data_IF_351188843005
#
_entry.id   IF_351188843005
#
_cell.length_a   1.000
_cell.length_b   1.000
_cell.length_c   1.000
_cell.angle_alpha   90.00
_cell.angle_beta   90.00
_cell.angle_gamma   90.00
#
_symmetry.space_group_name_H-M   'P 1'
#
loop_
_entity.id
_entity.type
_entity.pdbx_description
1 polymer ?
#
# COMPACT_ATOMS: atom_id res chain seq x y z
N UNK A 1 10.19 8.82 4.94
CA UNK A 1 10.49 10.18 4.39
C UNK A 1 11.16 9.60 3.00
N UNK A 2 11.46 8.81 2.40
CA UNK A 2 11.75 8.38 0.99
C UNK A 2 10.60 8.89 -0.20
N UNK A 3 9.50 8.59 -0.11
CA UNK A 3 8.69 9.10 -0.83
C UNK A 3 8.43 10.16 -0.85
N UNK A 4 7.75 10.98 0.29
CA UNK A 4 7.87 12.33 0.63
C UNK A 4 8.79 13.46 0.39
N UNK A 5 10.07 12.65 -0.13
CA UNK A 5 11.38 13.55 -1.12
C UNK A 5 11.50 13.35 -2.35
N UNK A 6 10.86 12.88 -3.11
CA UNK A 6 10.68 12.00 -4.08
C UNK A 6 9.20 12.93 -5.21
N UNK A 7 8.02 12.49 -4.60
CA UNK A 7 7.17 12.83 -5.16
C UNK A 7 6.17 14.13 -4.40
N UNK A 8 5.43 14.64 -5.50
CA UNK A 8 4.90 16.01 -5.41
C UNK A 8 3.75 16.25 -3.61
N UNK A 9 3.13 14.69 -3.62
CA UNK A 9 2.34 14.80 -2.61
C UNK A 9 2.47 13.30 -2.33
N UNK A 10 2.36 13.15 -1.03
CA UNK A 10 1.73 11.41 -0.89
C UNK A 10 0.92 10.92 -0.09
N UNK A 11 0.17 9.99 -0.19
CA UNK A 11 -1.14 9.88 0.79
C UNK A 11 -0.51 8.17 1.40
N UNK A 12 -0.80 8.41 2.53
CA UNK A 12 -0.01 6.90 3.26
C UNK A 12 -1.51 6.38 3.61
N UNK A 13 -1.88 5.43 3.71
CA UNK A 13 -2.63 4.36 4.77
C UNK A 13 -2.29 3.76 5.74
N UNK A 14 -2.24 3.63 7.04
CA UNK A 14 -1.94 3.06 8.02
C UNK A 14 -3.37 2.41 8.76
N UNK A 15 -3.38 0.98 8.94
CA UNK A 15 -4.52 0.74 10.02
C UNK A 15 -4.33 0.71 11.06
N UNK A 16 -3.04 0.87 11.95
CA UNK A 16 -3.22 1.49 13.59
C UNK A 16 -2.43 2.71 13.65
N UNK A 17 -3.71 2.90 13.96
CA UNK A 17 -3.65 4.79 14.67
C UNK A 17 -2.48 5.40 15.16
N UNK A 18 -1.87 4.80 16.09
CA UNK A 18 -0.71 4.87 17.18
C UNK A 18 0.51 5.08 16.29
N UNK A 19 0.92 3.65 15.10
CA UNK A 19 2.07 3.91 14.68
C UNK A 19 1.83 5.46 13.33
N UNK A 20 0.21 5.43 13.00
CA UNK A 20 -0.27 6.09 11.60
C UNK A 20 0.29 7.48 12.29
N UNK A 21 0.32 8.01 13.91
CA UNK A 21 0.74 9.23 14.32
C UNK A 21 2.27 9.74 14.77
N UNK A 22 2.76 8.49 15.00
CA UNK A 22 3.99 8.32 15.45
C UNK A 22 5.27 8.83 13.84
N UNK A 23 4.54 8.02 12.85
CA UNK A 23 5.00 8.36 11.51
C UNK A 23 4.86 10.30 11.04
N UNK A 24 3.46 10.33 11.76
CA UNK A 24 3.36 12.17 11.13
C UNK A 24 4.03 13.04 12.34
N UNK A 25 4.35 12.87 12.97
CA UNK A 25 5.11 13.56 14.47
C UNK A 25 7.00 13.07 13.79
N UNK A 26 7.07 12.04 13.39
CA UNK A 26 8.24 12.06 12.95
C UNK A 26 8.38 12.73 11.57
N UNK A 27 7.88 12.41 10.28
CA UNK A 27 7.81 13.61 9.42
C UNK A 27 7.94 15.05 9.54
N UNK A 28 6.66 15.57 10.28
CA UNK A 28 6.61 16.85 10.79
C UNK A 28 7.90 17.12 10.91
N UNK A 29 8.63 16.67 12.43
CA UNK A 29 9.88 16.90 12.52
C UNK A 29 11.06 16.58 11.73
N UNK A 30 11.10 16.49 10.72
CA UNK A 30 11.88 16.66 9.75
C UNK A 30 11.66 17.17 8.56
N UNK A 31 10.58 18.15 8.73
CA UNK A 31 10.18 19.02 7.69
C UNK A 31 9.10 18.68 6.07
N UNK A 32 8.85 17.51 6.43
CA UNK A 32 8.23 17.23 5.22
C UNK A 32 6.85 17.24 5.59
N UNK A 33 5.80 18.04 4.80
CA UNK A 33 4.76 18.89 5.09
C UNK A 33 3.33 18.00 3.53
N UNK A 34 4.13 17.57 3.00
CA UNK A 34 3.64 16.89 1.58
C UNK A 34 2.65 15.69 1.76
N UNK A 35 2.88 15.09 2.96
CA UNK A 35 2.33 13.60 3.00
C UNK A 35 0.93 14.12 4.47
N UNK A 36 -0.30 13.44 3.45
CA UNK A 36 -1.46 12.70 4.08
C UNK A 36 -1.92 11.53 4.44
N UNK A 37 -2.17 11.86 5.79
CA UNK A 37 -2.26 10.60 6.58
C UNK A 37 -3.80 10.07 6.55
N UNK A 38 -4.03 8.48 6.35
CA UNK A 38 -5.63 8.12 6.40
C UNK A 38 -4.81 6.68 7.21
N UNK A 39 -6.02 6.86 8.38
CA UNK A 39 -6.27 5.83 9.29
C UNK A 39 -7.07 4.95 8.30
N UNK A 40 -7.21 3.40 8.18
CA UNK A 40 -7.92 3.10 7.52
C UNK A 40 -7.49 1.46 6.88
N UNK A 41 -8.26 0.44 6.64
CA UNK A 41 -7.63 -0.36 5.72
C UNK A 41 -7.45 -0.56 4.82
N UNK A 42 -5.90 -0.28 4.07
CA UNK A 42 -5.11 -0.54 3.10
C UNK A 42 -5.30 -1.35 2.01
N UNK A 43 -6.11 -2.35 2.54
CA UNK A 43 -6.50 -3.05 1.28
C UNK A 43 -7.91 -2.78 0.54
N UNK A 44 -8.22 -1.65 1.39
CA UNK A 44 -9.60 -1.22 0.51
C UNK A 44 -9.77 -0.11 -0.46
N UNK A 45 -7.64 0.43 -0.41
CA UNK A 45 -7.35 1.28 -1.17
C UNK A 45 -7.12 2.32 0.20
N UNK A 46 -7.37 3.95 -0.84
CA UNK A 46 -7.13 4.83 -0.05
C UNK A 46 -8.61 5.44 0.03
N UNK A 47 -8.80 6.15 0.86
CA UNK A 47 -10.25 7.04 1.07
C UNK A 47 -10.22 8.18 0.49
N UNK A 48 -9.27 8.62 -0.31
CA UNK A 48 -8.88 9.67 -1.34
C UNK A 48 -8.89 8.84 -2.85
N UNK A 49 -10.05 8.85 -3.40
CA UNK A 49 -10.27 8.21 -4.99
C UNK A 49 -9.03 8.41 -5.63
N UNK A 50 -8.12 9.14 -5.59
CA UNK A 50 -7.23 8.75 -6.46
C UNK A 50 -7.60 9.38 -8.20
N UNK A 51 -7.15 9.37 -9.04
CA UNK A 51 -5.98 8.21 -9.06
C UNK A 51 -4.59 8.48 -9.07
N UNK A 52 -3.91 7.53 -8.53
CA UNK A 52 -2.59 7.97 -8.08
C UNK A 52 -1.66 7.56 -9.11
N UNK A 53 -0.31 7.94 -9.46
CA UNK A 53 0.53 7.72 -10.53
C UNK A 53 1.35 6.21 -10.07
N UNK A 54 1.52 6.42 -9.21
CA UNK A 54 2.38 5.19 -7.91
C UNK A 54 1.79 4.76 -7.11
N UNK A 55 1.49 3.68 -6.68
CA UNK A 55 1.09 2.76 -5.49
C UNK A 55 2.50 2.06 -5.01
N UNK A 56 3.06 1.94 -3.56
CA UNK A 56 3.69 1.10 -3.21
C UNK A 56 2.73 0.61 -2.05
N UNK A 57 2.97 -0.42 -1.82
CA UNK A 57 2.27 -1.33 -0.55
C UNK A 57 3.34 -1.95 0.09
N UNK A 58 3.49 -2.25 1.39
CA UNK A 58 4.78 -2.46 2.24
C UNK A 58 4.28 -3.14 2.76
N UNK A 59 3.03 -4.14 3.22
CA UNK A 59 2.59 -5.49 3.84
C UNK A 59 2.36 -6.21 2.35
N UNK A 60 2.33 -7.81 2.84
CA UNK A 60 1.83 -8.58 1.95
C UNK A 60 0.26 -9.08 1.66
N UNK A 61 0.20 -8.84 0.49
CA UNK A 61 -1.40 -9.54 0.05
C UNK A 61 -1.05 -10.59 -0.18
N UNK A 62 -2.56 -11.42 0.19
CA UNK A 62 -2.63 -13.10 -0.54
C UNK A 62 -2.92 -12.45 -2.17
N UNK A 63 -3.40 -12.00 -2.52
CA UNK A 63 -3.97 -11.31 -3.76
C UNK A 63 -3.23 -10.57 -4.41
N UNK A 64 -3.30 -9.91 -5.33
CA UNK A 64 -3.40 -8.16 -5.75
C UNK A 64 -4.57 -7.70 -5.31
N UNK A 65 -4.79 -6.53 -4.61
CA UNK A 65 -6.17 -5.95 -4.32
C UNK A 65 -6.99 -5.21 -5.37
N UNK A 66 -8.16 -5.02 -5.69
CA UNK A 66 -8.71 -4.95 -6.63
C UNK A 66 -8.62 -3.68 -6.27
N UNK A 67 -9.39 -2.80 -5.25
CA UNK A 67 -9.51 -1.30 -5.02
C UNK A 67 -7.84 -0.55 -5.54
N UNK A 68 -7.05 -0.66 -5.32
CA UNK A 68 -5.85 -0.59 -5.81
C UNK A 68 -5.31 -0.49 -7.04
N UNK A 69 -5.88 -1.30 -8.04
CA UNK A 69 -5.61 -1.14 -9.16
C UNK A 69 -6.69 -0.10 -10.01
N UNK A 70 -7.94 -0.40 -9.33
CA UNK A 70 -9.02 0.73 -9.99
C UNK A 70 -8.51 2.21 -9.51
N UNK A 71 -7.72 2.41 -8.43
CA UNK A 71 -7.00 3.89 -8.18
C UNK A 71 -5.71 3.96 -8.71
N UNK A 72 -5.36 3.15 -9.88
CA UNK A 72 -4.21 3.49 -10.89
C UNK A 72 -4.50 4.61 -11.75
N UNK A 73 -3.86 5.53 -11.87
CA UNK A 73 -3.29 5.87 -13.54
C UNK A 73 -3.82 5.03 -14.34
N UNK A 74 -3.98 5.67 -15.74
CA UNK A 74 -2.81 4.99 -16.79
C UNK A 74 -1.89 4.65 -16.90
N UNK A 75 -0.88 4.22 -17.38
CA UNK A 75 0.33 3.95 -17.18
C UNK A 75 1.15 4.44 -15.65
N UNK A 76 0.23 4.06 -14.74
CA UNK A 76 0.84 3.65 -13.33
C UNK A 76 1.22 3.05 -12.82
N UNK A 77 2.43 2.50 -11.42
CA UNK A 77 2.69 1.79 -11.53
C UNK A 77 2.65 0.98 -9.84
N UNK A 78 2.06 0.02 -9.51
CA UNK A 78 1.93 -0.50 -8.47
C UNK A 78 2.69 -1.23 -7.92
N UNK A 79 3.68 -1.52 -7.16
CA UNK A 79 5.12 -2.16 -6.56
C UNK A 79 4.14 -2.47 -5.31
N UNK A 80 4.16 -4.22 -5.34
CA UNK A 80 3.46 -4.95 -4.11
C UNK A 80 3.82 -6.31 -3.99
N UNK A 81 3.85 -6.67 -2.39
CA UNK A 81 4.63 -7.82 -2.38
C UNK A 81 3.17 -8.94 -2.43
N UNK A 82 3.14 -9.99 -3.34
CA UNK A 82 1.98 -10.68 -2.99
C UNK A 82 2.39 -12.80 -3.02
N UNK A 83 1.64 -13.14 -1.83
CA UNK A 83 1.89 -14.80 -1.66
C UNK A 83 1.69 -14.95 -0.34
N UNK A 84 2.38 -15.86 0.11
CA UNK A 84 1.66 -16.38 1.23
C UNK A 84 2.22 -15.33 2.54
N UNK A 85 1.78 -15.66 3.74
CA UNK A 85 2.74 -15.15 4.89
C UNK A 85 4.16 -14.96 5.23
N UNK A 86 4.85 -16.36 4.42
CA UNK A 86 6.44 -16.78 4.72
C UNK A 86 6.67 -16.38 3.88
N UNK A 87 5.93 -16.85 2.35
CA UNK A 87 7.09 -16.19 0.89
C UNK A 87 6.08 -15.77 -0.31
N UNK A 88 6.48 -14.67 -0.35
CA UNK A 88 6.05 -13.72 -1.59
C UNK A 88 6.92 -13.58 -2.53
N UNK A 89 6.27 -13.11 -3.60
CA UNK A 89 7.33 -12.25 -5.15
C UNK A 89 6.76 -10.89 -4.89
N UNK A 90 7.48 -9.66 -4.79
CA UNK A 90 7.48 -8.21 -5.22
C UNK A 90 6.73 -8.23 -6.56
N UNK A 91 5.57 -8.04 -7.01
CA UNK A 91 5.60 -7.86 -7.97
C UNK A 91 5.10 -6.19 -8.78
N UNK A 92 5.18 -5.66 -9.81
CA UNK A 92 5.18 -4.55 -10.60
C UNK A 92 4.12 -4.70 -11.21
N UNK A 93 3.10 -4.02 -11.27
CA UNK A 93 2.12 -3.72 -11.84
C UNK A 93 2.21 -2.38 -12.73
N UNK A 94 1.93 -2.91 -14.22
CA UNK A 94 1.35 -1.59 -14.63
C UNK A 94 0.43 -1.79 -14.99
N UNK A 95 -0.80 -0.44 -15.46
CA UNK A 95 -1.80 -0.13 -15.91
C UNK A 95 -1.79 -0.07 -17.36
N UNK A 96 -2.31 -0.96 -18.03
CA UNK A 96 -2.62 -0.52 -19.63
C UNK A 96 -3.39 -0.40 -20.16
N UNK A 97 -4.29 0.82 -20.28
CA UNK A 97 -5.54 0.83 -20.40
C UNK A 97 -6.25 0.29 -19.81
N UNK A 98 -7.39 -0.56 -20.17
CA UNK A 98 -8.36 -1.22 -19.55
C UNK A 98 -7.71 -2.75 -18.95
N UNK A 99 -6.45 -2.83 -19.30
CA UNK A 99 -5.92 -4.31 -18.76
C UNK A 99 -4.57 -3.77 -17.90
N UNK A 100 -3.77 -4.86 -17.03
CA UNK A 100 -2.91 -4.57 -16.05
C UNK A 100 -1.38 -5.95 -16.82
N UNK A 101 -0.72 -4.76 -16.84
CA UNK A 101 0.81 -5.91 -17.10
C UNK A 101 1.22 -6.60 -15.93
N UNK A 102 2.01 -7.64 -15.29
CA UNK A 102 2.42 -7.93 -14.42
C UNK A 102 4.03 -8.51 -14.60
N UNK A 103 5.02 -7.82 -13.35
CA UNK A 103 5.99 -8.24 -13.52
C UNK A 103 6.17 -8.68 -12.13
N UNK A 104 7.34 -9.90 -12.20
CA UNK A 104 8.02 -10.77 -10.67
C UNK A 104 9.09 -10.09 -10.91
N UNK A 105 9.68 -9.08 -9.22
CA UNK A 105 11.10 -7.93 -9.78
C UNK A 105 11.93 -9.19 -8.38
N UNK A 106 11.59 -9.67 -7.46
CA UNK A 106 12.29 -10.89 -6.51
C UNK A 106 11.34 -11.25 -5.48
N UNK A 107 11.85 -12.43 -4.60
CA UNK A 107 11.37 -12.90 -3.63
C UNK A 107 11.84 -11.77 -2.65
N UNK A 108 10.95 -11.96 -1.82
CA UNK A 108 11.12 -11.58 -0.78
C UNK A 108 9.68 -11.67 0.61
N UNK A 109 9.85 -10.63 1.93
CA UNK A 109 9.26 -11.29 3.24
C UNK A 109 9.23 -10.34 3.65
N UNK A 110 7.30 -9.80 3.98
CA UNK A 110 7.30 -8.28 4.51
C UNK A 110 5.75 -8.95 5.28
N UNK A 111 5.61 -8.39 6.25
CA UNK A 111 4.22 -8.29 7.06
C UNK A 111 2.94 -8.55 6.39
N UNK A 112 2.00 -9.12 6.99
CA UNK A 112 0.66 -9.39 6.42
C UNK A 112 -0.15 -8.49 6.17
N UNK A 113 -0.52 -7.87 5.13
CA UNK A 113 -1.80 -6.73 4.90
C UNK A 113 -3.12 -7.26 5.53
N UNK A 114 -3.38 -6.79 6.49
CA UNK A 114 -4.52 -7.36 7.48
C UNK A 114 -5.69 -6.76 6.94
N UNK A 115 -6.91 -6.99 6.44
CA UNK A 115 -8.13 -6.19 6.00
C UNK A 115 -8.77 -7.22 5.05
N UNK A 116 -10.07 -6.56 4.61
CA UNK A 116 -11.19 -7.39 3.51
C UNK A 116 -10.52 -7.23 2.36
N UNK A 117 -9.40 -6.66 1.69
CA UNK A 117 -9.06 -7.31 0.70
C UNK A 117 -7.90 -8.02 0.91
N UNK A 118 -7.54 -8.41 1.83
CA UNK A 118 -6.22 -8.83 2.41
C UNK A 118 -6.18 -10.27 3.05
N UNK A 119 -5.12 -10.23 4.29
CA UNK A 119 -5.14 -11.78 5.17
C UNK A 119 -5.96 -11.47 6.69
N UNK A 120 -6.99 -12.36 6.64
CA UNK A 120 -7.86 -12.14 7.86
C UNK A 120 -6.74 -12.57 9.25
N UNK A 121 -7.70 -11.47 10.04
CA UNK A 121 -6.57 -11.27 11.30
C UNK A 121 -7.07 -12.42 12.10
N UNK A 122 -5.95 -13.23 12.30
CA UNK A 122 -6.04 -14.61 13.26
C UNK A 122 -5.92 -14.15 14.40
N UNK A 123 -6.09 -13.13 15.04
CA UNK A 123 -6.24 -13.10 16.69
C UNK A 123 -7.69 -12.36 16.89
N UNK A 124 -8.40 -12.29 16.08
CA UNK A 124 -10.23 -11.38 15.82
C UNK A 124 -10.84 -13.23 16.41
N UNK A 125 -10.11 -14.61 16.07
CA UNK A 125 -11.16 -15.46 17.12
C UNK A 125 -10.88 -15.92 18.21
N UNK A 126 -10.45 -15.00 19.11
CA UNK A 126 -10.70 -15.46 20.76
C UNK A 126 -11.09 -14.42 21.11
N UNK A 127 -12.01 -13.52 20.99
CA UNK A 127 -12.52 -12.44 21.97
C UNK A 127 -14.12 -12.21 21.79
#
# INVERSE_FOLDING_TARGET
AILASIARRVHTVEKIEELSLRAKTTLDNLGFNNVIYHVADGSRGCVYPGPFDQIVVTAAAPAIPTPLLEQLTDGGIMVVPVGERTHQILLKVTREGHDYRHERLCPCVFVPLLGAGGFLDEDEEDY
#
